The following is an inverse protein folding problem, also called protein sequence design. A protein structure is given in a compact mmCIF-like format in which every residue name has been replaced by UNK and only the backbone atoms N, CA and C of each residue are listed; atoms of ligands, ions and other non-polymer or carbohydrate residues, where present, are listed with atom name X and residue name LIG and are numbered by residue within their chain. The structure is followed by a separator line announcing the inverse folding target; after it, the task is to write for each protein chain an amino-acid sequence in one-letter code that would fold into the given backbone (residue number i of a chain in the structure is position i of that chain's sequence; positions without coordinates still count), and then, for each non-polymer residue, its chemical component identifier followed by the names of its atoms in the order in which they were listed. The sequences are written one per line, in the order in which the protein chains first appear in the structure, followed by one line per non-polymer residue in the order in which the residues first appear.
data_IF_496542269524
#
_entry.id   IF_496542269524
#
_cell.length_a   1.000
_cell.length_b   1.000
_cell.length_c   1.000
_cell.angle_alpha   90.00
_cell.angle_beta   90.00
_cell.angle_gamma   90.00
#
_symmetry.space_group_name_H-M   'P 1'
#
loop_
_entity.id
_entity.type
_entity.pdbx_description
1 polymer ?
#
# COMPACT_ATOMS: atom_id res chain seq x y z
N UNK A 1 11.90 18.70 -2.87
CA UNK A 1 10.85 18.38 -2.31
C UNK A 1 9.72 18.34 -3.35
N UNK A 2 8.97 17.53 -4.04
CA UNK A 2 8.01 17.57 -5.04
C UNK A 2 7.31 16.59 -4.04
N UNK A 3 6.19 17.17 -3.86
CA UNK A 3 5.49 16.67 -2.92
C UNK A 3 3.71 16.43 -4.58
N UNK A 4 3.73 15.40 -4.81
CA UNK A 4 2.37 15.29 -5.73
C UNK A 4 1.45 14.52 -4.99
N UNK A 5 0.18 15.30 -4.40
CA UNK A 5 -1.10 15.16 -3.82
C UNK A 5 -1.70 14.90 -4.67
N UNK A 6 -2.72 13.56 -4.94
CA UNK A 6 -3.70 14.02 -5.56
C UNK A 6 -4.55 13.54 -4.91
N UNK A 7 -5.70 14.10 -4.91
CA UNK A 7 -7.21 13.70 -4.15
C UNK A 7 -8.16 13.11 -5.70
N UNK A 8 -8.14 11.83 -6.09
CA UNK A 8 -8.64 11.36 -7.08
C UNK A 8 -9.83 10.19 -6.70
N UNK A 9 -10.75 10.32 -6.78
CA UNK A 9 -11.79 9.00 -7.09
C UNK A 9 -11.16 8.03 -8.26
N UNK A 10 -11.88 6.79 -8.29
CA UNK A 10 -11.19 5.90 -8.87
C UNK A 10 -10.93 5.66 -10.40
N UNK A 11 -10.95 6.57 -11.27
CA UNK A 11 -11.33 7.05 -12.38
C UNK A 11 -9.87 7.34 -13.46
N UNK A 12 -8.86 7.84 -12.52
CA UNK A 12 -8.00 8.87 -12.94
C UNK A 12 -6.64 8.17 -13.05
N UNK A 13 -6.50 6.90 -12.63
CA UNK A 13 -5.34 6.31 -12.62
C UNK A 13 -3.71 6.28 -14.14
N UNK A 14 -5.27 6.97 -15.11
CA UNK A 14 -4.16 6.86 -16.47
C UNK A 14 -2.93 8.01 -16.51
N UNK A 15 -3.65 8.93 -15.97
CA UNK A 15 -2.43 10.24 -15.31
C UNK A 15 -1.35 10.40 -14.51
N UNK A 16 -1.33 9.07 -13.76
CA UNK A 16 -0.56 8.72 -12.74
C UNK A 16 0.96 7.85 -13.53
N UNK A 17 0.26 6.67 -14.98
CA UNK A 17 1.23 5.99 -15.43
C UNK A 17 2.03 7.21 -15.98
N UNK A 18 1.96 8.65 -16.27
CA UNK A 18 2.74 9.37 -16.52
C UNK A 18 3.45 9.96 -15.76
N UNK A 19 3.50 10.02 -14.37
CA UNK A 19 4.31 10.70 -13.43
C UNK A 19 5.31 9.73 -12.80
N UNK A 20 6.13 9.97 -12.72
CA UNK A 20 7.50 9.32 -12.20
C UNK A 20 7.75 10.04 -10.68
N UNK A 21 6.77 9.79 -9.82
CA UNK A 21 6.45 10.56 -8.24
C UNK A 21 7.53 9.47 -7.27
N UNK A 22 8.38 10.24 -6.63
CA UNK A 22 9.38 9.87 -5.70
C UNK A 22 8.54 8.75 -4.62
N UNK A 23 7.21 9.55 -3.58
CA UNK A 23 6.26 9.62 -3.30
C UNK A 23 5.32 9.49 -3.36
N UNK A 24 4.09 8.02 -3.40
CA UNK A 24 2.70 8.00 -3.45
C UNK A 24 2.12 7.93 -2.47
N UNK A 25 1.10 9.18 -2.93
CA UNK A 25 0.33 9.29 -1.81
C UNK A 25 -1.17 9.10 -2.47
N UNK A 26 -1.99 8.00 -1.58
CA UNK A 26 -3.96 7.59 -2.05
C UNK A 26 -4.22 7.96 -1.16
N UNK A 27 -5.35 9.05 -0.87
CA UNK A 27 -6.72 8.84 -0.28
C UNK A 27 -7.37 8.58 -1.06
N UNK A 28 -8.07 7.13 0.04
CA UNK A 28 -9.34 6.30 -0.17
C UNK A 28 -10.47 7.00 0.57
N UNK A 29 -11.94 7.31 0.16
CA UNK A 29 -13.07 7.74 0.29
C UNK A 29 -13.85 6.14 0.55
N UNK A 30 -13.83 5.09 -0.18
CA UNK A 30 -15.13 4.33 -0.38
C UNK A 30 -14.78 3.14 0.49
N UNK A 31 -15.52 1.98 0.65
CA UNK A 31 -15.59 0.92 1.73
C UNK A 31 -14.56 -0.16 0.86
N UNK A 32 -14.71 -0.23 -0.07
CA UNK A 32 -13.39 -1.45 -1.13
C UNK A 32 -12.90 -0.27 -1.90
N UNK A 33 -11.92 -0.85 -2.16
CA UNK A 33 -11.02 -0.52 -3.38
C UNK A 33 -9.59 -1.29 -3.81
N UNK A 34 -9.38 -1.79 -5.38
CA UNK A 34 -8.16 -2.25 -5.68
C UNK A 34 -7.38 -1.02 -6.61
N UNK A 35 -6.24 -1.72 -6.45
CA UNK A 35 -5.17 -0.89 -7.47
C UNK A 35 -5.67 -1.28 -8.88
N UNK A 36 -4.85 -0.16 -9.66
CA UNK A 36 -4.54 -0.79 -10.99
C UNK A 36 -4.25 -2.26 -11.57
N UNK A 37 -3.64 -2.57 -12.31
CA UNK A 37 -2.83 -4.13 -12.73
C UNK A 37 -1.58 -3.38 -12.76
N UNK A 38 -1.43 -2.36 -13.17
CA UNK A 38 -0.27 -1.50 -14.02
C UNK A 38 0.61 -0.85 -12.65
N UNK A 39 0.45 -1.77 -11.33
CA UNK A 39 1.16 -0.61 -10.35
C UNK A 39 2.72 -0.17 -10.65
N UNK A 40 2.96 -1.90 -11.72
CA UNK A 40 4.49 -1.65 -11.47
C UNK A 40 4.72 -0.69 -12.78
N UNK A 41 4.46 -0.14 -13.29
CA UNK A 41 4.69 0.92 -14.44
C UNK A 41 4.53 1.99 -14.05
N UNK A 42 3.70 2.38 -12.71
CA UNK A 42 3.09 3.91 -11.84
C UNK A 42 4.42 3.84 -11.03
N UNK A 43 5.00 3.14 -10.23
CA UNK A 43 5.91 2.92 -8.95
C UNK A 43 7.25 2.48 -9.36
N UNK A 44 7.54 3.72 -9.69
CA UNK A 44 9.70 3.77 -9.80
C UNK A 44 10.10 3.78 -8.21
N UNK A 45 9.09 3.98 -7.01
CA UNK A 45 9.47 4.88 -6.18
C UNK A 45 9.96 4.10 -4.77
N UNK A 46 10.30 4.83 -3.81
CA UNK A 46 10.93 4.69 -2.23
C UNK A 46 9.54 4.21 -1.39
N UNK A 47 8.43 5.01 -1.45
CA UNK A 47 7.81 5.21 -0.51
C UNK A 47 6.22 5.24 -0.88
N UNK A 48 4.98 4.68 -0.07
CA UNK A 48 3.87 4.92 -0.65
C UNK A 48 2.91 4.57 0.59
N UNK A 49 2.30 5.67 0.74
CA UNK A 49 1.38 6.32 1.35
C UNK A 49 0.25 6.17 1.41
N UNK A 50 -1.05 5.08 1.93
CA UNK A 50 -3.09 4.79 1.52
C UNK A 50 -3.25 5.36 3.14
N UNK A 51 -3.94 6.35 2.93
CA UNK A 51 -5.30 6.76 3.63
C UNK A 51 -6.10 7.05 3.56
N UNK A 52 -7.16 6.49 4.51
CA UNK A 52 -8.65 5.79 4.03
C UNK A 52 -8.91 7.44 4.86
N UNK A 53 -9.80 8.49 4.65
CA UNK A 53 -10.06 9.69 5.44
C UNK A 53 -11.33 9.28 5.64
N UNK A 54 -12.49 8.31 5.24
CA UNK A 54 -13.30 8.26 5.98
C UNK A 54 -13.39 7.10 7.82
N UNK A 55 -14.93 7.97 8.39
CA UNK A 55 -15.14 6.92 9.32
C UNK A 55 -14.74 5.47 9.74
N UNK A 56 -14.84 4.27 9.00
CA UNK A 56 -15.14 3.25 8.41
C UNK A 56 -13.65 3.04 7.84
N UNK A 57 -12.71 1.74 8.55
CA UNK A 57 -11.78 1.16 7.83
C UNK A 57 -12.05 1.28 6.25
N UNK A 58 -11.05 1.24 5.01
CA UNK A 58 -11.18 0.78 3.86
C UNK A 58 -10.86 -0.44 3.67
N UNK A 59 -11.57 -1.77 2.93
CA UNK A 59 -10.47 -2.99 2.45
C UNK A 59 -10.06 -2.72 1.12
N UNK A 60 -8.51 -2.84 1.18
CA UNK A 60 -8.18 -3.23 -0.08
C UNK A 60 -7.56 -4.21 -0.40
N UNK A 61 -8.52 -4.91 -1.47
CA UNK A 61 -7.91 -5.90 -2.01
C UNK A 61 -7.06 -5.76 -3.02
N UNK A 62 -6.35 -6.85 -3.35
CA UNK A 62 -4.78 -7.11 -4.45
C UNK A 62 -3.76 -6.14 -3.97
N UNK A 63 -3.64 -6.33 -2.07
CA UNK A 63 -2.35 -5.38 -1.66
C UNK A 63 -0.78 -6.69 -2.41
N UNK A 64 -1.20 -7.76 -2.56
CA UNK A 64 -0.39 -8.55 -2.41
C UNK A 64 0.44 -8.17 -4.18
N UNK A 65 -0.05 -7.42 -5.15
CA UNK A 65 0.08 -6.87 -6.11
C UNK A 65 1.80 -6.18 -5.82
N UNK A 66 1.71 -5.31 -4.90
CA UNK A 66 2.55 -4.51 -4.18
C UNK A 66 4.07 -5.02 -4.23
N UNK A 67 3.75 -6.37 -4.03
CA UNK A 67 5.03 -7.66 -3.42
C UNK A 67 6.25 -7.02 -4.91
N UNK A 68 5.69 -6.85 -6.20
CA UNK A 68 6.70 -6.49 -7.39
C UNK A 68 7.38 -5.55 -7.69
N UNK A 69 6.89 -4.56 -6.42
CA UNK A 69 7.37 -3.55 -6.64
C UNK A 69 8.90 -3.10 -5.95
N UNK A 70 9.85 -3.89 -6.71
CA UNK A 70 10.87 -4.18 -6.15
C UNK A 70 11.78 -2.79 -5.21
N UNK A 71 11.80 -1.30 -5.64
CA UNK A 71 11.97 -0.44 -5.86
C UNK A 71 11.20 0.28 -4.56
N UNK A 72 10.19 -0.28 -4.10
CA UNK A 72 9.34 0.17 -2.76
C UNK A 72 9.83 -0.58 -1.29
N UNK A 73 10.09 1.01 -0.55
CA UNK A 73 10.94 0.78 0.76
C UNK A 73 10.15 1.11 1.79
N UNK A 74 8.82 1.63 1.60
CA UNK A 74 8.07 2.24 2.84
C UNK A 74 7.12 2.17 2.41
N UNK A 75 6.06 1.50 3.52
CA UNK A 75 4.26 1.54 2.94
C UNK A 75 4.22 2.31 4.63
N UNK A 76 3.26 3.26 4.69
CA UNK A 76 2.67 3.54 5.42
C UNK A 76 1.11 3.51 5.22
N UNK A 77 0.03 3.12 5.87
CA UNK A 77 -1.39 2.35 5.77
C UNK A 77 -1.99 3.20 7.28
N UNK A 78 -3.24 4.03 6.98
CA UNK A 78 -3.83 4.23 8.08
C UNK A 78 -5.47 4.16 7.74
N UNK A 79 -6.09 3.24 8.47
CA UNK A 79 -7.42 3.07 8.51
C UNK A 79 -7.94 2.20 7.18
N UNK A 80 -6.95 0.69 6.73
CA UNK A 80 -6.59 0.10 5.57
C UNK A 80 -7.10 -1.68 6.42
N UNK A 81 -7.98 -2.03 5.51
CA UNK A 81 -8.17 -3.31 5.83
C UNK A 81 -7.38 -4.30 4.53
N UNK A 82 -6.48 -4.90 5.33
CA UNK A 82 -5.40 -5.59 4.40
C UNK A 82 -6.32 -7.23 4.57
N UNK A 83 -6.97 -7.89 3.38
CA UNK A 83 -6.75 -9.13 3.68
C UNK A 83 -5.73 -9.86 3.72
N UNK A 84 -4.88 -10.07 3.10
CA UNK A 84 -3.26 -10.71 2.90
C UNK A 84 -2.48 -9.59 2.47
N UNK A 85 -0.77 -9.71 3.00
CA UNK A 85 -0.23 -9.39 3.19
C UNK A 85 0.58 -10.48 2.05
N UNK A 86 1.23 -9.39 1.40
CA UNK A 86 1.94 -10.58 0.28
C UNK A 86 3.16 -10.38 1.27
N UNK A 87 4.84 -10.96 -0.01
CA UNK A 87 5.87 -10.89 0.36
C UNK A 87 7.00 -9.81 -0.06
N UNK A 88 6.61 -8.74 1.18
CA UNK A 88 7.53 -7.65 0.66
C UNK A 88 8.83 -8.07 0.78
N UNK A 89 9.89 -8.49 -0.24
CA UNK A 89 11.22 -8.51 -0.03
C UNK A 89 12.34 -7.41 0.03
N UNK A 90 11.56 -5.96 0.09
CA UNK A 90 12.56 -4.86 -0.44
C UNK A 90 12.27 -4.35 0.39
N UNK A 91 11.25 -3.97 1.71
CA UNK A 91 10.35 -3.41 2.46
C UNK A 91 11.47 -2.68 3.15
N UNK A 92 11.58 -2.07 3.93
CA UNK A 92 12.70 -1.71 5.12
C UNK A 92 12.09 -0.93 6.31
N UNK A 93 10.39 -0.07 6.06
CA UNK A 93 9.65 0.46 6.58
C UNK A 93 8.12 0.15 6.54
N UNK A 94 7.69 -0.43 7.54
CA UNK A 94 5.86 -0.37 7.67
C UNK A 94 5.46 0.29 9.01
N UNK A 95 4.87 1.34 8.41
CA UNK A 95 3.83 1.83 9.69
C UNK A 95 2.65 2.04 9.24
N UNK A 96 1.65 1.32 10.45
CA UNK A 96 0.27 0.97 10.06
C UNK A 96 -0.65 1.59 11.67
N UNK A 97 -1.39 2.63 11.02
CA UNK A 97 -2.40 3.16 11.70
C UNK A 97 -3.66 2.61 11.65
N UNK A 98 -4.81 2.17 12.91
CA UNK A 98 -5.33 1.79 12.89
C UNK A 98 -6.03 0.75 11.43
N UNK A 99 -5.26 -0.09 11.42
CA UNK A 99 -5.52 -1.32 10.28
C UNK A 99 -5.65 -2.12 10.56
N UNK A 100 -6.16 -3.01 10.02
CA UNK A 100 -6.59 -4.47 10.31
C UNK A 100 -6.20 -5.65 9.24
N UNK A 101 -6.47 -6.90 9.41
CA UNK A 101 -6.52 -8.09 8.19
C UNK A 101 -7.28 -8.98 8.36
N UNK A 102 -7.49 -9.72 7.63
CA UNK A 102 -8.17 -11.37 7.72
C UNK A 102 -6.94 -12.50 7.95
N UNK A 103 -5.67 -11.84 7.84
CA UNK A 103 -4.52 -12.99 8.60
C UNK A 103 -4.73 -13.17 9.69
N UNK A 104 -5.04 -14.37 10.77
CA UNK A 104 -4.69 -14.55 11.62
C UNK A 104 -3.43 -14.61 11.36
N UNK A 105 -2.12 -13.67 12.32
CA UNK A 105 -1.53 -13.77 12.92
C UNK A 105 -1.32 -14.63 14.18
N UNK A 106 -1.92 -15.51 14.18
CA UNK A 106 -2.37 -17.14 14.44
C UNK A 106 -0.34 -17.47 15.26
N UNK A 107 -0.44 -16.93 16.88
CA UNK A 107 1.05 -16.74 17.94
C UNK A 107 2.22 -17.43 17.08
N UNK A 108 2.60 -16.98 16.01
CA UNK A 108 4.10 -16.81 15.25
C UNK A 108 4.02 -15.31 14.80
N UNK A 109 5.23 -14.96 15.19
CA UNK A 109 5.86 -14.09 14.61
C UNK A 109 6.57 -13.88 13.70
N UNK A 110 6.88 -15.55 13.11
CA UNK A 110 7.23 -16.35 11.78
C UNK A 110 6.54 -15.71 10.62
N UNK A 111 5.27 -15.57 10.87
CA UNK A 111 4.46 -15.10 9.78
C UNK A 111 4.79 -13.25 9.17
N UNK A 112 4.92 -12.67 9.83
CA UNK A 112 5.40 -11.36 10.18
C UNK A 112 6.85 -11.31 9.37
N UNK A 113 7.86 -12.41 9.92
CA UNK A 113 8.93 -12.74 9.08
C UNK A 113 9.13 -12.79 8.02
N UNK A 114 8.01 -13.59 7.33
CA UNK A 114 7.62 -14.39 6.21
C UNK A 114 7.13 -13.44 4.99
N UNK A 115 6.46 -12.39 5.95
CA UNK A 115 6.03 -11.77 4.86
C UNK A 115 6.65 -10.18 5.00
N UNK A 116 7.31 -9.94 5.58
CA UNK A 116 8.28 -8.56 5.85
C UNK A 116 10.16 -9.21 6.09
N UNK A 117 10.41 -9.62 5.26
CA UNK A 117 11.75 -10.43 5.90
C UNK A 117 12.86 -9.29 6.21
N UNK A 118 12.73 -8.37 5.88
CA UNK A 118 13.74 -6.75 6.09
C UNK A 118 13.22 -5.68 6.78
N UNK A 119 12.35 -6.35 7.64
CA UNK A 119 11.88 -5.28 8.81
C UNK A 119 12.47 -5.92 10.29
N UNK A 120 13.51 -5.39 10.67
CA UNK A 120 14.00 -5.37 12.18
C UNK A 120 13.83 -5.23 12.82
#
# INVERSE_FOLDING_TARGET
MFRVAYETCASDWSLMQVARAEVLILSLHAKHSLFPDSMDKMMVHKVLTITNDGLHPSELNNFDLLDSLHNLKTITLKRITVPSFGTFNHLIKLFLYMCTTKMDFGKGSGLITHAFPNLN
#
